data_IF_774031012285
#
_entry.id   IF_774031012285
#
_cell.length_a   1.000
_cell.length_b   1.000
_cell.length_c   1.000
_cell.angle_alpha   90.00
_cell.angle_beta   90.00
_cell.angle_gamma   90.00
#
_symmetry.space_group_name_H-M   'P 1'
#
loop_
_entity.id
_entity.type
_entity.pdbx_description
1 polymer ?
#
# COMPACT_ATOMS: atom_id res chain seq x y z
N UNK A 1 9.13 1.35 -2.71
CA UNK A 1 9.04 2.67 -2.46
C UNK A 1 8.50 2.76 -1.14
N UNK A 2 8.51 4.05 -0.72
CA UNK A 2 8.23 4.49 0.41
C UNK A 2 6.96 5.48 0.48
N UNK A 3 5.97 5.54 1.55
CA UNK A 3 4.80 6.25 1.31
C UNK A 3 4.54 6.60 2.62
N UNK A 4 3.82 7.93 2.94
CA UNK A 4 3.17 8.48 4.41
C UNK A 4 1.81 8.37 4.32
N UNK A 5 1.05 7.47 5.23
CA UNK A 5 -0.33 7.23 5.41
C UNK A 5 -0.89 8.00 6.84
N UNK A 6 -1.81 8.67 6.34
CA UNK A 6 -2.11 8.88 8.02
C UNK A 6 -3.26 8.14 8.87
N UNK A 7 -3.31 7.15 9.31
CA UNK A 7 -3.75 6.49 10.67
C UNK A 7 -4.25 6.83 11.51
N UNK A 8 -5.94 7.04 12.02
CA UNK A 8 -6.02 7.10 13.24
C UNK A 8 -5.66 8.92 13.43
N UNK A 9 -5.45 9.61 12.67
CA UNK A 9 -4.93 10.98 12.66
C UNK A 9 -3.05 10.98 12.85
N UNK A 10 -2.66 10.02 12.96
CA UNK A 10 -1.16 9.75 12.99
C UNK A 10 -0.61 9.65 11.64
N UNK A 11 0.76 10.31 11.28
CA UNK A 11 1.81 9.87 10.76
C UNK A 11 2.09 8.53 10.60
N UNK A 12 2.06 7.60 9.81
CA UNK A 12 2.84 6.11 9.28
C UNK A 12 3.10 6.22 8.57
N UNK A 13 4.55 6.05 8.33
CA UNK A 13 5.50 5.94 7.20
C UNK A 13 5.62 3.97 6.49
N UNK A 14 5.39 4.17 5.51
CA UNK A 14 5.35 1.89 5.05
C UNK A 14 6.28 2.12 3.91
N UNK A 15 6.76 1.13 3.75
CA UNK A 15 7.88 0.68 2.84
C UNK A 15 6.61 -0.47 2.18
N UNK A 16 6.66 0.08 0.87
CA UNK A 16 5.81 -0.73 0.09
C UNK A 16 6.42 -1.44 -0.92
N UNK A 17 6.31 -3.02 -1.29
CA UNK A 17 7.10 -3.81 -1.71
C UNK A 17 6.55 -4.72 -2.90
N UNK A 18 6.98 -4.96 -4.10
CA UNK A 18 6.22 -5.62 -5.05
C UNK A 18 6.89 -6.83 -4.48
N UNK A 19 5.87 -8.51 -4.30
CA UNK A 19 6.24 -9.42 -4.08
C UNK A 19 6.31 -10.25 -5.44
N UNK A 20 5.09 -10.21 -5.68
CA UNK A 20 4.49 -11.05 -7.26
C UNK A 20 3.00 -9.84 -7.81
N UNK A 21 3.09 -10.29 -9.28
CA UNK A 21 2.16 -10.01 -9.96
C UNK A 21 0.52 -9.91 -8.57
N UNK A 22 0.26 -8.47 -8.82
CA UNK A 22 -0.87 -8.13 -7.96
C UNK A 22 -0.83 -8.28 -6.14
N UNK A 23 0.58 -8.44 -5.85
CA UNK A 23 0.67 -8.81 -4.72
C UNK A 23 1.52 -7.95 -3.89
N UNK A 24 1.50 -7.19 -3.14
CA UNK A 24 2.47 -6.45 -2.14
C UNK A 24 2.78 -6.49 -0.90
N UNK A 25 3.54 -5.72 -0.43
CA UNK A 25 3.95 -6.19 0.99
C UNK A 25 4.48 -4.76 1.36
N UNK A 26 3.57 -4.23 2.88
CA UNK A 26 3.69 -2.47 3.55
C UNK A 26 4.05 -3.24 4.90
N UNK A 27 5.64 -2.74 4.85
CA UNK A 27 5.94 -2.33 6.23
C UNK A 27 6.33 -1.05 6.74
N UNK A 28 5.35 -1.27 7.76
CA UNK A 28 6.07 -0.04 8.71
C UNK A 28 7.29 0.43 9.01
N UNK A 29 7.85 1.52 8.82
CA UNK A 29 9.27 1.71 9.36
C UNK A 29 9.02 3.34 10.19
N UNK A 30 8.34 3.73 10.78
CA UNK A 30 8.21 4.35 11.75
C UNK A 30 6.56 4.84 11.90
N UNK A 31 6.19 5.42 12.52
CA UNK A 31 5.16 6.55 12.97
C UNK A 31 5.31 7.67 14.28
N UNK A 32 4.55 8.68 14.07
CA UNK A 32 4.75 9.68 14.96
C UNK A 32 3.44 9.82 15.97
N UNK A 33 2.98 8.32 16.60
CA UNK A 33 2.72 8.30 17.64
C UNK A 33 2.58 6.94 18.46
N UNK A 34 1.69 6.68 19.86
CA UNK A 34 1.41 5.96 21.35
C UNK A 34 1.19 4.89 20.81
N UNK A 35 2.35 3.68 21.27
CA UNK A 35 2.39 2.33 20.81
C UNK A 35 0.99 1.76 21.42
N UNK A 36 -0.27 2.58 22.26
CA UNK A 36 -1.53 2.06 22.27
C UNK A 36 -1.95 1.97 20.62
N UNK A 37 -1.85 3.15 20.12
CA UNK A 37 -2.35 3.22 18.59
C UNK A 37 -1.33 2.66 17.67
N UNK A 38 -0.19 1.84 17.85
CA UNK A 38 0.06 1.34 16.22
C UNK A 38 -0.30 0.97 15.11
N UNK A 39 -0.16 1.42 14.17
CA UNK A 39 -0.64 0.99 13.08
C UNK A 39 -0.15 -0.74 12.93
N UNK A 40 -1.11 -1.14 12.17
CA UNK A 40 -0.15 -2.82 11.84
C UNK A 40 1.60 -2.49 11.25
N UNK A 41 1.98 -3.52 11.54
CA UNK A 41 3.98 -3.39 11.04
C UNK A 41 3.86 -4.12 10.22
N UNK A 42 3.21 -4.75 9.29
CA UNK A 42 3.46 -6.00 8.19
C UNK A 42 1.77 -5.58 7.32
N UNK A 43 1.55 -6.13 6.12
CA UNK A 43 0.74 -5.88 5.25
C UNK A 43 0.53 -6.70 4.71
N UNK A 44 0.24 -7.91 3.75
CA UNK A 44 -0.55 -8.15 2.45
C UNK A 44 -1.17 -7.12 2.02
N UNK A 45 -0.72 -6.99 0.79
CA UNK A 45 -1.93 -6.10 0.36
C UNK A 45 -1.91 -7.01 -1.51
N UNK A 46 -3.39 -7.59 -1.44
CA UNK A 46 -3.60 -7.97 -3.12
C UNK A 46 -4.92 -7.43 -3.60
N UNK A 47 -4.23 -7.36 -5.15
CA UNK A 47 -5.17 -6.57 -5.89
C UNK A 47 -6.40 -7.17 -6.48
N UNK A 48 -7.37 -7.15 -5.56
CA UNK A 48 -8.78 -7.48 -6.30
C UNK A 48 -9.18 -6.76 -7.73
N UNK A 49 -10.37 -6.88 -7.88
CA UNK A 49 -11.49 -6.67 -9.14
C UNK A 49 -11.33 -5.41 -8.78
N UNK A 50 -11.65 -4.76 -8.05
CA UNK A 50 -12.98 -3.58 -7.50
C UNK A 50 -11.92 -2.75 -6.43
N UNK A 51 -11.37 -3.51 -5.45
CA UNK A 51 -10.05 -3.11 -4.56
C UNK A 51 -9.22 -3.72 -3.92
N UNK A 52 -8.40 -3.21 -3.54
CA UNK A 52 -7.58 -3.61 -2.71
C UNK A 52 -7.86 -4.67 -1.21
N UNK A 53 -7.59 -5.96 -1.58
CA UNK A 53 -7.61 -6.52 0.12
C UNK A 53 -6.17 -7.07 0.85
N UNK A 54 -6.21 -7.12 1.77
CA UNK A 54 -5.10 -7.54 2.59
C UNK A 54 -5.06 -8.45 4.05
N UNK A 55 -4.01 -8.60 4.69
CA UNK A 55 -3.83 -8.98 5.82
C UNK A 55 -4.30 -8.62 7.04
N UNK A 56 -5.10 -7.36 6.61
CA UNK A 56 -5.83 -6.67 7.93
C UNK A 56 -7.34 -6.14 7.45
N UNK A 57 -7.74 -5.93 8.30
CA UNK A 57 -9.68 -5.97 7.90
C UNK A 57 -9.60 -4.19 8.68
N UNK A 58 -8.58 -3.14 8.08
CA UNK A 58 -8.99 -1.92 8.12
C UNK A 58 -8.82 -1.59 6.73
N UNK A 59 -9.77 -0.87 6.02
CA UNK A 59 -10.53 -0.82 4.44
C UNK A 59 -9.41 0.15 4.34
N UNK A 60 -9.83 1.34 5.30
CA UNK A 60 -9.30 3.18 4.90
C UNK A 60 -7.53 2.83 4.68
N UNK A 61 -6.63 1.60 5.66
CA UNK A 61 -5.65 1.83 5.37
C UNK A 61 -4.74 1.20 4.00
N UNK A 62 -6.15 -0.27 3.84
CA UNK A 62 -5.55 -1.25 2.58
C UNK A 62 -6.03 -0.31 1.38
N UNK A 63 -7.21 1.16 1.44
CA UNK A 63 -7.49 2.16 0.39
C UNK A 63 -6.25 2.81 -0.07
N UNK A 64 -5.97 3.27 0.92
CA UNK A 64 -5.05 4.49 0.93
C UNK A 64 -3.62 3.79 0.24
N UNK A 65 -3.18 2.65 0.76
CA UNK A 65 -1.87 2.01 0.54
C UNK A 65 -2.11 1.11 -0.89
N UNK A 66 -3.73 0.95 -1.53
CA UNK A 66 -3.76 0.85 -2.69
C UNK A 66 -3.77 1.64 -3.77
N UNK A 67 -4.21 3.08 -3.61
CA UNK A 67 -4.40 4.14 -4.38
C UNK A 67 -2.75 4.33 -4.37
N UNK A 68 -2.19 4.68 -3.27
CA UNK A 68 -0.49 4.62 -4.33
C UNK A 68 0.45 3.33 -4.56
N UNK A 69 0.02 2.12 -4.32
CA UNK A 69 0.51 0.83 -5.23
C UNK A 69 -0.18 1.32 -7.05
N UNK A 70 -1.38 1.51 -7.09
CA UNK A 70 -2.19 2.10 -8.52
C UNK A 70 -1.11 3.46 -9.13
N UNK A 71 -0.57 3.99 -8.33
CA UNK A 71 -0.03 5.16 -8.87
C UNK A 71 1.58 4.68 -9.34
N UNK A 72 1.73 3.89 -8.57
CA UNK A 72 3.79 3.77 -8.59
C UNK A 72 3.52 2.23 -9.53
N UNK A 73 2.51 1.35 -9.76
CA UNK A 73 2.80 0.54 -10.46
C UNK A 73 1.35 0.05 -10.74
N UNK A 74 1.30 0.54 -11.96
CA UNK A 74 -0.07 0.82 -13.03
C UNK A 74 0.12 -0.53 -13.61
N UNK A 75 -0.01 -1.84 -13.19
CA UNK A 75 -0.91 -3.12 -13.46
C UNK A 75 -1.48 -3.18 -14.26
N UNK A 76 -1.33 -3.31 -15.81
CA UNK A 76 -2.10 -3.70 -17.21
C UNK A 76 -2.09 -2.83 -17.84
N UNK A 77 -0.63 -1.33 -17.83
CA UNK A 77 -0.93 -0.36 -19.12
C UNK A 77 0.14 -1.46 -20.26
N UNK A 78 -0.42 -1.87 -21.33
CA UNK A 78 0.04 -2.09 -22.42
C UNK A 78 0.96 -0.75 -23.09
N UNK A 79 2.28 -1.11 -22.70
CA UNK A 79 3.63 -0.19 -22.99
C UNK A 79 3.04 0.01 -24.28
N UNK A 80 2.14 0.81 -24.80
CA UNK A 80 2.44 1.23 -26.20
C UNK A 80 3.56 1.76 -26.52
N UNK A 81 4.14 0.69 -27.49
CA UNK A 81 5.53 0.90 -27.66
C UNK A 81 5.77 2.25 -29.04
N UNK A 82 6.37 3.38 -28.07
CA UNK A 82 6.15 4.66 -29.56
C UNK A 82 7.31 4.17 -29.96
N UNK A 83 7.01 3.32 -31.61
CA UNK A 83 8.23 2.89 -32.22
C UNK A 83 8.60 4.50 -32.97
N UNK A 84 9.99 5.05 -32.66
CA UNK A 84 10.11 6.51 -33.36
C UNK A 84 11.77 5.70 -34.09
#
# INVERSE_FOLDING_TARGET
METIIRYRSIAACYKVQNEAEGIFTANLLYHDGDTEQSPPEGITLVKGVRNWTGSVEDEILLGELGKFIDANWPVGRRQSIKNK
#
